data_IF_473005462903
#
_entry.id   IF_473005462903
#
_cell.length_a   1.000
_cell.length_b   1.000
_cell.length_c   1.000
_cell.angle_alpha   90.00
_cell.angle_beta   90.00
_cell.angle_gamma   90.00
#
_symmetry.space_group_name_H-M   'P 1'
#
loop_
_entity.id
_entity.type
_entity.pdbx_description
1 polymer ?
#
# COMPACT_ATOMS: atom_id res chain seq x y z
N UNK A 1 -23.89 17.21 -12.87
CA UNK A 1 -23.80 15.74 -11.75
C UNK A 1 -22.04 16.61 -10.95
N UNK A 2 -22.11 16.73 -9.73
CA UNK A 2 -21.42 17.22 -9.17
C UNK A 2 -20.08 15.88 -9.39
N UNK A 3 -18.86 16.42 -9.81
CA UNK A 3 -17.52 15.71 -9.63
C UNK A 3 -17.48 15.27 -8.86
N UNK A 4 -17.18 13.89 -7.93
CA UNK A 4 -16.43 13.93 -6.81
C UNK A 4 -15.24 14.15 -6.52
N UNK A 5 -14.84 14.64 -5.14
CA UNK A 5 -13.92 15.08 -5.21
C UNK A 5 -12.92 14.01 -5.28
N UNK A 6 -12.92 12.62 -5.08
CA UNK A 6 -12.27 11.54 -4.78
C UNK A 6 -12.51 10.69 -6.03
N UNK A 7 -11.29 9.65 -5.97
CA UNK A 7 -11.40 8.64 -6.51
C UNK A 7 -12.49 7.33 -6.56
N UNK A 8 -13.06 6.66 -7.98
CA UNK A 8 -13.89 6.01 -7.48
C UNK A 8 -13.83 5.28 -6.19
N UNK A 9 -12.81 4.59 -6.31
CA UNK A 9 -12.97 3.63 -5.08
C UNK A 9 -12.66 4.29 -3.70
N UNK A 10 -12.04 5.25 -3.72
CA UNK A 10 -12.13 6.08 -2.05
C UNK A 10 -13.66 6.83 -1.66
N UNK A 11 -14.31 6.99 -3.08
CA UNK A 11 -15.22 7.35 -2.77
C UNK A 11 -16.69 6.58 -2.81
N UNK A 12 -16.21 5.23 -2.57
CA UNK A 12 -17.13 3.73 -2.41
C UNK A 12 -16.66 3.76 -0.95
N UNK A 13 -15.13 4.08 -0.25
CA UNK A 13 -15.27 3.83 1.34
C UNK A 13 -15.75 4.62 1.84
N UNK A 14 -16.20 6.02 1.31
CA UNK A 14 -16.59 6.83 1.92
C UNK A 14 -18.10 7.06 2.05
N UNK A 15 -18.60 6.51 0.54
CA UNK A 15 -20.15 6.28 1.02
C UNK A 15 -20.61 4.63 1.62
N UNK A 16 -19.53 4.12 1.79
CA UNK A 16 -19.89 3.17 2.76
C UNK A 16 -19.67 2.87 4.04
N UNK A 17 -19.00 3.99 4.77
CA UNK A 17 -18.93 4.83 5.66
C UNK A 17 -20.09 5.28 6.11
N UNK A 18 -21.03 6.35 5.27
CA UNK A 18 -22.18 6.74 5.58
C UNK A 18 -22.91 5.72 5.57
N UNK A 19 -23.24 4.61 4.79
CA UNK A 19 -24.55 3.83 4.73
C UNK A 19 -24.51 3.34 6.15
N UNK A 20 -23.34 2.95 6.59
CA UNK A 20 -23.11 1.97 7.39
C UNK A 20 -22.89 2.69 8.56
N UNK A 21 -23.06 3.86 8.80
CA UNK A 21 -23.13 4.57 10.24
C UNK A 21 -21.30 4.56 10.74
N UNK A 22 -20.76 4.50 10.11
CA UNK A 22 -19.34 4.09 10.31
C UNK A 22 -18.07 5.34 10.80
N UNK A 23 -19.09 6.46 10.67
CA UNK A 23 -18.35 8.19 10.57
C UNK A 23 -17.62 7.39 12.23
N UNK A 24 -18.19 7.67 13.19
CA UNK A 24 -17.32 7.35 14.54
C UNK A 24 -16.49 6.46 14.94
N UNK A 25 -16.45 5.34 14.25
CA UNK A 25 -15.67 4.11 14.28
C UNK A 25 -14.45 4.68 13.66
N UNK A 26 -14.46 5.57 12.54
CA UNK A 26 -13.39 5.76 11.63
C UNK A 26 -12.49 6.92 12.52
N UNK A 27 -13.51 7.90 13.02
CA UNK A 27 -12.88 8.96 14.01
C UNK A 27 -12.33 8.94 15.10
N UNK A 28 -12.49 7.38 15.80
CA UNK A 28 -12.43 6.95 17.07
C UNK A 28 -10.77 6.25 16.72
N UNK A 29 -10.56 5.44 15.47
CA UNK A 29 -9.63 5.06 14.69
C UNK A 29 -8.42 5.62 14.28
N UNK A 30 -8.92 6.78 13.61
CA UNK A 30 -7.80 7.86 13.84
C UNK A 30 -7.20 8.75 14.35
N UNK A 31 -8.00 9.17 15.77
CA UNK A 31 -7.16 9.41 16.91
C UNK A 31 -6.77 8.39 17.79
N UNK A 32 -6.81 7.25 18.05
CA UNK A 32 -6.25 6.14 18.30
C UNK A 32 -4.62 6.25 17.51
N UNK A 33 -5.05 5.85 16.07
CA UNK A 33 -3.88 6.01 15.36
C UNK A 33 -2.53 7.36 15.73
N UNK A 34 -3.39 8.74 15.53
CA UNK A 34 -2.50 9.50 15.85
C UNK A 34 -2.01 9.95 17.33
N UNK A 35 -2.65 9.08 18.26
CA UNK A 35 -1.88 9.18 19.79
C UNK A 35 -0.77 7.86 19.89
N UNK A 36 0.33 7.51 18.49
CA UNK A 36 0.90 6.92 18.88
C UNK A 36 2.03 7.84 18.38
N UNK A 37 1.88 8.91 18.07
CA UNK A 37 2.90 10.24 17.62
C UNK A 37 4.16 9.46 16.70
N UNK A 38 3.37 8.59 15.63
CA UNK A 38 4.27 7.78 14.86
C UNK A 38 4.67 8.95 13.52
N UNK A 39 6.19 9.25 13.10
CA UNK A 39 6.57 10.75 12.02
C UNK A 39 5.86 10.24 10.59
N UNK A 40 5.38 8.99 10.43
CA UNK A 40 4.99 9.11 9.09
C UNK A 40 3.35 9.46 9.05
N UNK A 41 2.90 9.69 9.76
CA UNK A 41 1.51 10.37 10.04
C UNK A 41 1.25 11.80 10.40
N UNK A 42 2.14 12.54 10.35
CA UNK A 42 2.68 13.76 10.87
C UNK A 42 2.10 14.98 9.67
N UNK A 43 1.68 14.31 8.41
CA UNK A 43 0.91 14.79 7.91
C UNK A 43 -0.59 14.78 7.00
N UNK A 44 -0.80 13.69 7.90
CA UNK A 44 -2.65 13.10 8.41
C UNK A 44 -2.53 13.72 9.38
N UNK A 45 -3.78 14.82 9.33
CA UNK A 45 -4.13 15.75 10.71
C UNK A 45 -5.82 15.13 10.96
N UNK A 46 -6.49 14.56 9.62
CA UNK A 46 -7.83 14.61 9.83
C UNK A 46 -8.17 13.63 8.69
N UNK A 47 -9.49 13.12 8.77
CA UNK A 47 -9.85 11.93 8.07
C UNK A 47 -9.59 12.70 6.70
N UNK A 48 -9.70 13.50 6.73
CA UNK A 48 -10.11 14.25 4.80
C UNK A 48 -8.99 14.08 4.65
N UNK A 49 -7.98 14.31 5.27
CA UNK A 49 -6.31 14.10 4.97
C UNK A 49 -5.39 12.70 4.25
N UNK A 50 -6.51 11.62 5.64
CA UNK A 50 -6.07 10.18 4.92
C UNK A 50 -7.07 9.90 3.83
N UNK A 51 -7.81 10.41 3.54
CA UNK A 51 -8.92 10.14 2.21
C UNK A 51 -8.11 10.56 0.85
N UNK A 52 -7.63 12.00 1.62
CA UNK A 52 -6.93 12.45 0.29
C UNK A 52 -5.41 12.14 -0.42
N UNK A 53 -5.07 11.29 0.67
CA UNK A 53 -3.77 10.16 0.83
C UNK A 53 -4.47 9.08 -0.01
N UNK A 54 -5.07 8.93 0.31
CA UNK A 54 -5.53 7.08 -0.63
C UNK A 54 -5.93 7.46 -2.04
N UNK A 55 -6.17 8.70 -2.23
CA UNK A 55 -6.34 8.94 -3.71
C UNK A 55 -4.83 9.30 -4.29
N UNK A 56 -3.96 10.01 -3.54
CA UNK A 56 -2.59 9.79 -4.44
C UNK A 56 -2.02 8.77 -4.21
N UNK A 57 -1.92 8.13 -2.69
CA UNK A 57 -1.55 6.47 -3.52
C UNK A 57 -1.77 5.54 -4.57
N UNK A 58 -3.25 5.75 -5.04
CA UNK A 58 -3.33 5.08 -6.21
C UNK A 58 -2.17 5.29 -7.31
N UNK A 59 -1.69 6.29 -7.46
CA UNK A 59 -0.73 6.39 -8.65
C UNK A 59 0.37 7.39 -7.92
N UNK A 60 0.80 6.71 -6.52
CA UNK A 60 2.20 6.87 -6.79
C UNK A 60 3.25 6.13 -6.81
N UNK A 61 4.18 6.63 -7.42
CA UNK A 61 5.45 6.00 -8.02
C UNK A 61 6.04 5.25 -6.79
N UNK A 62 6.59 4.37 -6.54
CA UNK A 62 7.46 3.64 -5.51
C UNK A 62 8.89 4.31 -5.50
N UNK A 63 9.21 4.73 -4.96
CA UNK A 63 10.65 5.24 -4.15
C UNK A 63 11.38 4.73 -3.37
N UNK A 64 12.66 4.47 -2.70
CA UNK A 64 13.10 4.32 -1.65
C UNK A 64 14.08 5.59 -1.10
N UNK A 65 14.22 5.31 0.51
CA UNK A 65 15.63 5.99 0.42
C UNK A 65 16.44 5.10 1.12
N UNK A 66 17.77 6.27 1.37
CA UNK A 66 18.71 5.56 1.65
C UNK A 66 18.72 4.36 3.19
N UNK A 67 17.54 4.52 3.55
CA UNK A 67 18.13 3.67 5.12
C UNK A 67 16.62 2.29 4.64
N UNK A 68 16.43 2.40 3.24
CA UNK A 68 15.07 0.77 3.16
C UNK A 68 13.79 0.89 3.53
N UNK A 69 13.62 2.16 4.20
CA UNK A 69 12.25 2.02 4.84
C UNK A 69 11.13 3.10 4.46
N UNK A 70 11.29 3.75 3.22
CA UNK A 70 10.15 4.72 2.67
C UNK A 70 9.16 3.75 2.06
N UNK A 71 9.26 2.92 1.25
CA UNK A 71 8.42 1.78 0.95
C UNK A 71 7.44 1.25 1.93
N UNK A 72 8.56 1.05 2.78
CA UNK A 72 7.65 0.18 3.90
C UNK A 72 6.74 1.20 5.05
N UNK A 73 7.45 2.47 5.67
CA UNK A 73 6.58 3.26 5.93
C UNK A 73 5.38 3.70 5.00
N UNK A 74 5.43 3.51 3.64
CA UNK A 74 4.50 4.21 2.71
C UNK A 74 3.15 3.48 2.99
N UNK A 75 3.56 1.87 2.79
CA UNK A 75 2.66 0.70 3.29
C UNK A 75 2.19 0.63 4.72
N UNK A 76 2.53 0.77 5.29
CA UNK A 76 2.38 1.28 6.68
C UNK A 76 1.22 1.72 7.32
N UNK A 77 1.42 3.22 6.21
CA UNK A 77 0.57 4.23 6.31
C UNK A 77 -0.83 3.95 5.82
N UNK A 78 -1.15 3.34 5.30
CA UNK A 78 -2.38 2.84 4.26
C UNK A 78 -3.35 1.94 5.48
N UNK A 79 -2.53 0.80 6.47
CA UNK A 79 -3.31 0.22 7.43
C UNK A 79 -3.40 1.26 8.97
N UNK A 80 -2.70 2.21 8.55
CA UNK A 80 -2.84 2.73 10.24
C UNK A 80 -3.86 3.27 10.74
N UNK A 81 -4.59 3.36 10.10
CA UNK A 81 -5.89 3.61 11.09
C UNK A 81 -6.97 2.62 10.42
N UNK A 82 -7.18 1.71 9.30
CA UNK A 82 -7.89 0.26 9.22
C UNK A 82 -7.53 -0.33 10.00
N UNK A 83 -5.96 -0.54 10.93
CA UNK A 83 -5.75 -1.60 12.36
C UNK A 83 -5.90 -1.39 13.47
N UNK A 84 -6.71 -0.12 13.48
CA UNK A 84 -7.22 0.33 14.86
C UNK A 84 -8.59 0.38 15.05
N UNK A 85 -9.17 -0.43 16.46
CA UNK A 85 -10.40 -0.29 16.88
C UNK A 85 -11.08 0.84 16.95
N UNK A 86 -12.45 0.85 16.54
CA UNK A 86 -13.00 -0.34 15.91
C UNK A 86 -13.54 -0.54 14.66
N UNK A 87 -12.33 -0.33 13.77
CA UNK A 87 -12.44 -0.03 12.76
C UNK A 87 -11.97 -1.71 11.93
N UNK A 88 -10.60 -2.18 12.94
CA UNK A 88 -10.01 -3.56 12.46
C UNK A 88 -11.34 -4.58 12.96
N UNK A 89 -12.13 -3.76 13.50
CA UNK A 89 -13.34 -5.27 13.91
C UNK A 89 -14.21 -5.57 12.49
N UNK A 90 -14.43 -4.21 11.85
CA UNK A 90 -15.02 -4.50 10.67
C UNK A 90 -14.57 -5.51 9.33
N UNK A 91 -13.22 -5.88 9.62
CA UNK A 91 -12.61 -6.69 8.63
C UNK A 91 -12.64 -7.99 8.81
N UNK A 92 -12.19 -9.48 8.12
CA UNK A 92 -12.29 -10.11 8.02
C UNK A 92 -10.82 -10.72 9.27
N UNK A 93 -10.97 -11.59 10.51
CA UNK A 93 -9.45 -12.08 10.84
C UNK A 93 -9.10 -13.07 10.28
N UNK A 94 -7.40 -12.55 10.25
CA UNK A 94 -6.50 -13.45 9.51
C UNK A 94 -6.32 -14.46 10.22
N UNK A 95 -7.25 -15.64 9.70
CA UNK A 95 -7.46 -16.64 10.44
C UNK A 95 -6.85 -18.10 9.13
N UNK A 96 -5.91 -19.16 9.53
CA UNK A 96 -5.16 -20.41 8.14
C UNK A 96 -6.49 -20.82 8.10
N UNK A 97 -7.56 -20.93 8.67
CA UNK A 97 -8.50 -22.13 8.86
C UNK A 97 -9.96 -21.56 7.85
N UNK A 98 -10.07 -20.57 7.86
CA UNK A 98 -11.11 -19.53 7.08
C UNK A 98 -10.78 -18.52 5.96
N UNK A 99 -9.92 -19.19 4.60
CA UNK A 99 -9.99 -18.93 3.99
C UNK A 99 -10.87 -19.00 2.66
N UNK A 100 -12.04 -19.74 2.89
CA UNK A 100 -13.58 -19.67 2.09
C UNK A 100 -14.28 -18.67 2.64
N UNK A 101 -14.18 -17.62 3.93
CA UNK A 101 -14.80 -16.98 4.20
C UNK A 101 -15.53 -15.91 3.04
N UNK A 102 -16.89 -15.57 3.14
CA UNK A 102 -17.25 -14.28 2.87
C UNK A 102 -16.59 -13.35 2.80
N UNK A 103 -15.55 -12.27 2.83
CA UNK A 103 -15.69 -10.44 2.42
C UNK A 103 -16.60 -10.10 3.31
N UNK A 104 -16.40 -9.06 4.44
CA UNK A 104 -16.74 -8.33 4.92
C UNK A 104 -16.81 -7.25 3.56
N UNK A 105 -17.61 -6.08 3.84
CA UNK A 105 -17.61 -5.49 2.86
C UNK A 105 -16.08 -4.15 3.04
N UNK A 106 -16.19 -3.84 4.41
CA UNK A 106 -14.61 -3.45 4.54
C UNK A 106 -12.89 -4.62 4.08
N UNK A 107 -13.34 -5.70 4.08
CA UNK A 107 -11.77 -6.65 3.40
C UNK A 107 -12.59 -6.57 1.99
N UNK A 108 -13.65 -6.45 1.58
CA UNK A 108 -13.80 -5.98 -0.18
C UNK A 108 -13.45 -5.18 -0.72
N UNK A 109 -13.80 -4.19 0.26
CA UNK A 109 -12.66 -2.68 -0.29
C UNK A 109 -11.58 -2.96 -0.29
N UNK A 110 -10.98 -3.12 0.90
CA UNK A 110 -9.06 -3.10 1.15
C UNK A 110 -8.55 -3.59 0.04
N UNK A 111 -9.26 -5.34 -0.92
CA UNK A 111 -8.86 -5.99 -1.52
C UNK A 111 -9.16 -5.55 -2.77
N UNK A 112 -10.03 -4.35 -3.63
CA UNK A 112 -10.59 -3.76 -4.77
C UNK A 112 -9.16 -2.49 -4.81
N UNK A 113 -9.28 -1.67 -3.51
CA UNK A 113 -8.40 -0.70 -3.27
C UNK A 113 -6.94 -1.26 -4.04
N UNK A 114 -5.95 -2.17 -3.04
CA UNK A 114 -4.91 -2.96 -3.57
C UNK A 114 -4.95 -3.47 -5.27
N UNK A 115 -6.32 -4.06 -5.59
CA UNK A 115 -6.24 -4.49 -6.84
C UNK A 115 -6.15 -2.72 -7.72
N UNK A 116 -6.70 -2.02 -7.15
CA UNK A 116 -6.55 -0.60 -8.35
C UNK A 116 -5.41 0.10 -8.29
N UNK A 117 -4.65 -0.27 -7.04
CA UNK A 117 -3.07 0.25 -7.16
C UNK A 117 -2.68 -1.08 -7.76
N UNK A 118 -2.41 -1.73 -7.74
CA UNK A 118 -1.47 -2.82 -8.57
C UNK A 118 -1.99 -2.66 -10.20
N UNK A 119 -2.71 -2.22 -10.74
CA UNK A 119 -2.92 -1.76 -12.12
C UNK A 119 -2.42 -0.63 -12.53
N UNK A 120 -2.37 0.23 -11.54
CA UNK A 120 -1.06 1.32 -11.78
C UNK A 120 0.39 0.95 -12.14
N UNK A 121 0.64 -0.33 -10.76
CA UNK A 121 1.96 -0.33 -10.73
C UNK A 121 2.44 -1.29 -11.88
N UNK A 122 0.80 -1.55 -13.14
CA UNK A 122 1.76 -2.15 -14.07
C UNK A 122 2.25 -1.34 -15.10
N UNK A 123 1.62 -0.65 -15.52
CA UNK A 123 1.63 0.61 -16.43
C UNK A 123 3.23 1.48 -16.19
N UNK A 124 3.75 1.51 -17.24
CA UNK A 124 5.07 2.69 -17.48
C UNK A 124 5.41 3.74 -16.62
N UNK A 125 3.79 4.77 -16.06
CA UNK A 125 3.81 5.62 -15.73
C UNK A 125 4.25 5.22 -13.86
N UNK A 126 4.60 3.81 -13.41
CA UNK A 126 4.74 3.40 -11.80
C UNK A 126 5.86 3.44 -11.80
N UNK A 127 6.77 3.69 -12.54
CA UNK A 127 8.68 3.30 -12.63
C UNK A 127 9.22 5.04 -13.56
N UNK A 128 10.41 5.39 -12.84
CA UNK A 128 10.90 6.47 -13.28
C UNK A 128 12.60 5.95 -13.28
N UNK A 129 13.28 6.91 -13.88
CA UNK A 129 14.70 6.64 -13.96
C UNK A 129 15.25 7.32 -12.39
N UNK A 130 14.43 7.78 -11.59
CA UNK A 130 14.69 8.46 -10.61
C UNK A 130 14.17 7.22 -9.49
N UNK A 131 12.98 6.99 -9.75
CA UNK A 131 12.48 6.12 -8.54
C UNK A 131 13.69 4.62 -8.97
N UNK A 132 13.90 4.20 -10.02
CA UNK A 132 15.06 3.24 -9.94
C UNK A 132 16.39 3.51 -9.47
N UNK A 133 16.63 4.91 -9.60
CA UNK A 133 17.79 5.03 -9.04
C UNK A 133 17.99 5.14 -7.42
N UNK A 134 16.44 5.40 -6.57
CA UNK A 134 16.55 5.70 -5.31
C UNK A 134 16.77 3.81 -4.82
N UNK A 135 16.69 2.95 -5.44
CA UNK A 135 16.68 1.30 -5.12
C UNK A 135 18.16 1.20 -5.21
N UNK A 136 18.39 1.42 -6.40
CA UNK A 136 20.45 1.39 -6.48
C UNK A 136 20.80 2.06 -4.99
N UNK A 137 20.51 3.58 -5.10
CA UNK A 137 21.47 3.86 -4.00
C UNK A 137 20.50 3.45 -2.55
N UNK A 138 19.81 2.75 -2.32
CA UNK A 138 19.72 1.70 -1.06
C UNK A 138 20.65 1.09 -0.69
N UNK A 139 21.31 0.59 0.29
CA UNK A 139 22.17 -0.68 -0.19
C UNK A 139 21.47 -1.85 0.51
N UNK A 140 20.30 -1.77 1.40
CA UNK A 140 19.13 -2.84 1.69
C UNK A 140 18.87 -3.77 0.54
N UNK A 141 18.79 -2.88 -0.57
CA UNK A 141 17.84 -3.65 -2.15
C UNK A 141 18.98 -4.39 -2.65
N UNK A 142 20.53 -4.35 -2.34
CA UNK A 142 21.46 -4.83 -3.04
C UNK A 142 21.07 -5.11 -4.32
N UNK A 143 21.15 -4.41 -5.10
CA UNK A 143 20.56 -4.36 -6.66
C UNK A 143 21.68 -4.83 -7.26
N UNK A 144 23.18 -5.07 -7.27
CA UNK A 144 23.76 -6.26 -7.96
C UNK A 144 23.66 -7.57 -8.10
N UNK A 145 22.92 -8.27 -6.65
CA UNK A 145 22.12 -9.03 -6.88
C UNK A 145 21.29 -9.73 -8.27
N UNK A 146 20.64 -8.84 -8.84
CA UNK A 146 19.53 -9.00 -9.69
C UNK A 146 19.88 -8.54 -10.65
N UNK A 147 19.08 -9.45 -12.25
CA UNK A 147 19.23 -9.42 -13.28
C UNK A 147 18.52 -8.14 -13.68
N UNK A 148 18.68 -7.08 -14.63
CA UNK A 148 18.25 -5.93 -15.37
C UNK A 148 17.70 -6.62 -16.77
N UNK A 149 16.76 -6.23 -16.79
CA UNK A 149 16.00 -7.18 -18.34
C UNK A 149 16.66 -5.92 -19.22
N UNK A 150 16.78 -6.48 -20.11
CA UNK A 150 17.19 -5.64 -21.29
C UNK A 150 16.12 -4.40 -22.29
N UNK A 151 16.77 -3.12 -22.26
CA UNK A 151 15.84 -2.49 -22.34
C UNK A 151 15.60 -1.29 -20.99
N UNK A 152 15.74 -1.94 -19.58
CA UNK A 152 15.35 -1.28 -18.37
C UNK A 152 13.96 -2.27 -18.12
N UNK A 153 13.70 -1.38 -16.83
CA UNK A 153 12.24 -1.63 -16.07
C UNK A 153 10.97 -1.18 -16.62
N UNK A 154 10.13 -2.11 -17.19
CA UNK A 154 8.79 -1.26 -18.02
C UNK A 154 7.70 -1.16 -16.83
N UNK A 155 7.69 -1.30 -16.24
CA UNK A 155 6.60 -1.01 -14.35
C UNK A 155 7.35 -1.03 -13.29
N UNK A 156 6.67 -0.64 -12.36
CA UNK A 156 7.08 -0.96 -10.81
C UNK A 156 6.91 -2.43 -10.85
N UNK A 157 5.99 -3.42 -11.07
CA UNK A 157 5.37 -4.60 -10.71
C UNK A 157 6.56 -5.84 -11.73
N UNK A 158 7.06 -4.99 -12.71
CA UNK A 158 8.39 -5.94 -13.23
C UNK A 158 9.33 -6.15 -12.44
N UNK A 159 9.65 -4.31 -12.19
CA UNK A 159 10.94 -4.28 -10.90
C UNK A 159 10.71 -5.28 -9.98
N UNK A 160 9.42 -4.77 -9.10
CA UNK A 160 9.18 -5.47 -8.28
C UNK A 160 9.39 -7.29 -7.90
N UNK A 161 9.26 -7.80 -9.35
CA UNK A 161 8.95 -9.33 -9.19
C UNK A 161 10.54 -9.67 -10.19
N UNK A 162 11.67 -9.04 -9.49
CA UNK A 162 13.07 -9.00 -10.49
C UNK A 162 13.52 -10.35 -10.18
N UNK A 163 14.24 -10.91 -10.94
CA UNK A 163 14.89 -12.39 -10.89
C UNK A 163 16.40 -12.16 -10.16
N UNK A 164 16.68 -12.77 -9.22
CA UNK A 164 18.16 -12.90 -8.79
C UNK A 164 19.24 -13.53 -9.51
N UNK A 165 20.40 -13.44 -9.98
CA UNK A 165 21.33 -13.62 -10.55
C UNK A 165 21.37 -15.27 -10.21
N UNK A 166 21.75 -15.99 -10.69
CA UNK A 166 22.41 -17.51 -10.35
C UNK A 166 23.39 -17.53 -9.10
N UNK A 167 23.36 -18.47 -8.23
CA UNK A 167 24.18 -18.20 -7.33
C UNK A 167 24.40 -16.89 -6.03
N UNK A 168 23.17 -15.83 -6.25
CA UNK A 168 23.11 -14.90 -5.31
C UNK A 168 22.27 -14.98 -4.08
N UNK A 169 21.08 -15.88 -5.00
CA UNK A 169 20.29 -16.89 -3.48
C UNK A 169 20.33 -18.51 -3.54
N UNK A 170 21.32 -19.25 -2.80
CA UNK A 170 20.99 -20.38 -2.68
C UNK A 170 19.98 -21.11 -2.41
N UNK A 171 19.40 -22.27 -3.06
CA UNK A 171 18.73 -23.28 -2.56
C UNK A 171 18.69 -23.76 -1.64
N UNK A 172 18.84 -24.06 -0.47
CA UNK A 172 19.12 -25.42 0.49
C UNK A 172 18.98 -26.38 -0.45
N UNK A 173 19.80 -27.19 -0.20
CA UNK A 173 19.66 -28.82 -0.96
C UNK A 173 18.89 -29.38 0.09
N UNK A 174 17.81 -30.16 -0.55
CA UNK A 174 16.70 -31.02 -0.35
C UNK A 174 17.44 -32.34 0.24
N UNK A 175 17.99 -32.46 1.56
CA UNK A 175 17.92 -33.71 1.32
C UNK A 175 17.16 -34.90 1.87
#
# INVERSE_FOLDING_TARGET
MATSKHQPIVQELLDMIAKNGWQEKFQQAFEKAKSYDVKEMDDINSLDDYFAWLDANLTWIPLENQFGRAMFNHICKFYFILDQSPVKELQNPVEPHDVAQPLTPLSAWMKAYVQALGKFLDTPESITPESVKSFYDSPEFNMAEYLEPHGGWKSYNQFFARHTKPGCRPVAAIE
#
